data_IF_160114124166
#
_entry.id   IF_160114124166
#
_cell.length_a   1.000
_cell.length_b   1.000
_cell.length_c   1.000
_cell.angle_alpha   90.00
_cell.angle_beta   90.00
_cell.angle_gamma   90.00
#
_symmetry.space_group_name_H-M   'P 1'
#
loop_
_entity.id
_entity.type
_entity.pdbx_description
1 polymer ?
#
# COMPACT_ATOMS: atom_id res chain seq x y z
N UNK A 1 13.76 -16.74 0.08
CA UNK A 1 13.38 -18.31 -0.64
C UNK A 1 13.30 -18.05 -2.24
N UNK A 2 13.51 -19.35 -2.95
CA UNK A 2 13.23 -18.72 -4.23
C UNK A 2 11.93 -18.49 -4.81
N UNK A 3 11.80 -17.94 -5.72
CA UNK A 3 10.75 -17.51 -6.52
C UNK A 3 9.68 -18.39 -6.83
N UNK A 4 10.49 -20.10 -7.27
CA UNK A 4 9.93 -21.19 -7.98
C UNK A 4 9.10 -21.79 -6.34
N UNK A 5 10.09 -21.88 -5.40
CA UNK A 5 9.94 -22.46 -3.68
C UNK A 5 8.68 -21.79 -3.51
N UNK A 6 8.33 -20.35 -3.40
CA UNK A 6 7.15 -19.92 -3.03
C UNK A 6 5.94 -20.13 -3.48
N UNK A 7 6.22 -19.96 -5.23
CA UNK A 7 4.82 -20.56 -6.21
C UNK A 7 4.50 -21.81 -6.05
N UNK A 8 5.82 -22.94 -5.60
CA UNK A 8 5.40 -24.47 -5.40
C UNK A 8 4.97 -24.56 -4.00
N UNK A 9 4.99 -23.80 -2.83
CA UNK A 9 4.74 -23.82 -1.80
C UNK A 9 3.25 -23.31 -1.31
N UNK A 10 3.35 -22.07 -1.65
CA UNK A 10 2.04 -21.18 -1.30
C UNK A 10 0.97 -21.21 -1.96
N UNK A 11 -0.30 -20.97 -1.92
CA UNK A 11 -1.26 -20.84 -2.44
C UNK A 11 -1.78 -19.23 -2.38
N UNK A 12 -1.92 -18.75 -3.72
CA UNK A 12 -2.21 -17.38 -3.26
C UNK A 12 -4.04 -17.56 -2.83
N UNK A 13 -4.04 -16.24 -2.08
CA UNK A 13 -5.24 -15.94 -1.44
C UNK A 13 -6.22 -15.58 -1.77
N UNK A 14 -6.27 -14.73 -3.21
CA UNK A 14 -7.38 -14.70 -4.25
C UNK A 14 -7.12 -14.94 -5.73
N UNK A 15 -8.12 -15.31 -6.71
CA UNK A 15 -7.74 -15.05 -7.55
C UNK A 15 -7.34 -16.61 -8.34
N UNK A 16 -8.25 -17.59 -7.67
CA UNK A 16 -8.20 -18.76 -7.64
C UNK A 16 -6.99 -19.90 -6.89
N UNK A 17 -7.39 -21.28 -7.48
CA UNK A 17 -6.26 -22.15 -7.12
C UNK A 17 -5.34 -22.10 -7.07
N UNK A 18 -4.23 -21.21 -8.03
CA UNK A 18 -3.05 -21.28 -8.75
C UNK A 18 -2.65 -20.01 -9.36
N UNK A 19 -1.28 -19.83 -9.39
CA UNK A 19 -0.74 -18.80 -9.43
C UNK A 19 -0.87 -18.43 -10.99
N UNK A 20 -1.46 -19.61 -11.90
CA UNK A 20 -1.44 -19.40 -12.89
C UNK A 20 -2.81 -18.31 -13.80
N UNK A 21 -3.75 -18.73 -12.48
CA UNK A 21 -4.87 -17.88 -12.59
C UNK A 21 -5.10 -16.62 -11.92
N UNK A 22 -4.77 -17.10 -10.67
CA UNK A 22 -5.00 -15.59 -9.97
C UNK A 22 -3.79 -14.29 -10.37
N UNK A 23 -2.79 -14.35 -11.15
CA UNK A 23 -2.11 -13.99 -11.76
C UNK A 23 -2.94 -12.84 -12.65
N UNK A 24 -3.16 -13.30 -13.69
CA UNK A 24 -4.10 -12.97 -14.98
C UNK A 24 -5.29 -12.01 -13.88
N UNK A 25 -6.11 -12.49 -12.79
CA UNK A 25 -7.35 -11.96 -12.00
C UNK A 25 -6.29 -10.83 -11.24
N UNK A 26 -5.67 -11.02 -10.36
CA UNK A 26 -4.99 -9.72 -10.20
C UNK A 26 -5.07 -8.41 -11.15
N UNK A 27 -4.47 -8.69 -12.44
CA UNK A 27 -3.73 -7.91 -13.19
C UNK A 27 -5.05 -7.17 -14.00
N UNK A 28 -6.31 -7.95 -13.82
CA UNK A 28 -7.20 -7.61 -14.07
C UNK A 28 -8.19 -6.17 -13.70
N UNK A 29 -7.67 -6.31 -12.36
CA UNK A 29 -8.31 -5.37 -11.69
C UNK A 29 -6.79 -3.97 -11.58
N UNK A 30 -7.38 -2.77 -12.12
CA UNK A 30 -6.47 -1.37 -12.28
C UNK A 30 -6.00 -1.08 -11.26
N UNK A 31 -5.95 -0.87 -9.97
CA UNK A 31 -5.90 -0.18 -8.85
C UNK A 31 -4.66 -1.69 -8.35
N UNK A 32 -4.88 -2.70 -8.17
CA UNK A 32 -4.09 -3.80 -8.58
C UNK A 32 -2.67 -3.49 -9.62
N UNK A 33 -3.42 -3.89 -10.75
CA UNK A 33 -2.17 -3.51 -11.75
C UNK A 33 -1.13 -2.31 -11.73
N UNK A 34 -1.53 -1.20 -11.27
CA UNK A 34 -1.02 -0.24 -11.23
C UNK A 34 0.08 -0.62 -10.41
N UNK A 35 -0.18 -1.17 -8.84
CA UNK A 35 0.30 -1.72 -7.55
C UNK A 35 1.35 -2.44 -7.91
N UNK A 36 0.97 -3.32 -8.65
CA UNK A 36 2.12 -4.49 -9.36
C UNK A 36 3.32 -3.46 -10.13
N UNK A 37 3.05 -2.33 -11.10
CA UNK A 37 3.99 -1.53 -11.75
C UNK A 37 5.23 -1.14 -10.79
N UNK A 38 4.18 -0.32 -10.14
CA UNK A 38 4.77 0.31 -9.06
C UNK A 38 5.73 -0.36 -7.67
N UNK A 39 5.51 -1.63 -7.68
CA UNK A 39 6.36 -2.41 -7.26
C UNK A 39 7.64 -3.15 -8.22
N UNK A 40 6.96 -3.32 -8.80
CA UNK A 40 7.87 -3.55 -10.12
C UNK A 40 9.19 -2.65 -10.38
N UNK A 41 9.11 -1.17 -10.22
CA UNK A 41 10.01 -0.10 -10.61
C UNK A 41 10.74 -0.17 -9.36
N UNK A 42 10.45 0.22 -8.65
CA UNK A 42 10.89 -0.19 -6.82
C UNK A 42 11.69 -1.52 -7.10
N UNK A 43 11.51 -2.54 -7.45
CA UNK A 43 12.40 -3.54 -7.49
C UNK A 43 13.55 -3.86 -8.34
N UNK A 44 13.45 -2.94 -9.27
CA UNK A 44 14.64 -2.66 -10.05
C UNK A 44 15.04 -1.46 -9.62
N UNK A 45 15.15 -0.91 -8.96
CA UNK A 45 15.81 0.15 -8.66
C UNK A 45 16.52 0.20 -7.26
N UNK A 46 16.36 -0.90 -6.45
CA UNK A 46 16.35 -1.38 -4.89
C UNK A 46 17.05 -2.92 -5.01
N UNK A 47 16.46 -3.71 -6.34
CA UNK A 47 16.99 -5.09 -6.14
C UNK A 47 16.19 -5.96 -5.49
N UNK A 48 15.14 -5.60 -4.54
CA UNK A 48 14.17 -6.08 -3.51
C UNK A 48 12.84 -5.43 -3.13
N UNK A 49 12.17 -5.87 -2.68
CA UNK A 49 11.18 -5.32 -1.94
C UNK A 49 11.60 -4.92 -0.43
N UNK A 50 11.03 -3.48 0.20
CA UNK A 50 11.06 -3.22 1.51
C UNK A 50 10.59 -4.20 2.24
N UNK A 51 9.31 -4.68 2.23
CA UNK A 51 8.70 -5.45 2.71
C UNK A 51 8.78 -7.00 2.67
N UNK A 52 8.92 -8.31 3.46
CA UNK A 52 8.84 -9.35 2.76
C UNK A 52 7.17 -10.09 2.90
N UNK A 53 7.27 -10.92 1.90
CA UNK A 53 5.91 -11.76 2.09
C UNK A 53 5.77 -12.58 3.17
N UNK A 54 4.35 -12.24 3.38
CA UNK A 54 4.18 -12.98 5.04
C UNK A 54 2.78 -14.06 4.02
N UNK A 55 3.59 -15.26 4.98
CA UNK A 55 2.35 -16.43 4.73
C UNK A 55 2.37 -17.15 5.93
N UNK A 56 0.99 -18.15 5.75
CA UNK A 56 0.72 -18.94 6.78
C UNK A 56 1.00 -20.52 6.66
N UNK A 57 2.65 -20.99 7.28
CA UNK A 57 3.08 -22.20 6.61
C UNK A 57 2.57 -23.23 6.86
N UNK A 58 1.37 -23.38 8.05
CA UNK A 58 0.61 -24.22 8.24
C UNK A 58 -0.46 -24.64 7.25
N UNK A 59 -1.04 -23.28 6.61
CA UNK A 59 -2.49 -23.42 6.10
C UNK A 59 -1.31 -23.50 4.16
N UNK A 60 -0.67 -23.15 4.06
CA UNK A 60 0.06 -22.81 2.89
C UNK A 60 -0.58 -22.00 1.93
N UNK A 61 -0.53 -20.82 2.64
CA UNK A 61 -1.23 -19.48 1.65
C UNK A 61 -0.40 -18.30 2.08
N UNK A 62 -0.67 -17.63 1.17
CA UNK A 62 0.02 -16.41 1.35
C UNK A 62 -1.46 -15.64 1.75
N UNK A 63 -0.41 -14.96 2.91
CA UNK A 63 -1.22 -14.00 3.70
C UNK A 63 -1.01 -12.23 3.27
N UNK A 64 -0.08 -11.88 2.74
CA UNK A 64 0.11 -10.52 2.36
C UNK A 64 1.23 -10.83 1.31
N UNK A 65 1.56 -9.76 0.38
CA UNK A 65 2.36 -9.57 -0.51
C UNK A 65 2.17 -10.21 -2.43
N UNK A 66 0.83 -10.64 -2.67
CA UNK A 66 0.30 -11.27 -3.76
C UNK A 66 0.72 -10.04 -4.93
N UNK A 67 0.92 -8.82 -4.93
CA UNK A 67 1.35 -7.61 -5.86
C UNK A 67 2.29 -7.46 -6.16
N UNK A 68 3.51 -7.99 -4.79
CA UNK A 68 4.88 -8.30 -5.03
C UNK A 68 5.40 -9.39 -5.71
N UNK A 69 4.69 -10.48 -5.51
CA UNK A 69 5.28 -11.80 -6.32
C UNK A 69 4.67 -11.52 -7.69
N UNK A 70 3.58 -11.15 -8.13
CA UNK A 70 3.31 -10.25 -9.69
C UNK A 70 4.47 -9.71 -9.72
N UNK A 71 4.70 -8.66 -9.09
CA UNK A 71 5.67 -7.79 -9.51
C UNK A 71 7.40 -8.75 -10.15
N UNK A 72 7.46 -9.34 -8.71
CA UNK A 72 8.64 -10.23 -9.12
C UNK A 72 8.71 -11.42 -10.34
N UNK A 73 7.29 -11.88 -10.59
CA UNK A 73 7.12 -12.53 -11.96
C UNK A 73 7.51 -11.61 -13.41
N UNK A 74 6.67 -10.54 -13.20
CA UNK A 74 7.06 -9.61 -14.49
C UNK A 74 8.65 -9.26 -14.69
N UNK A 75 9.25 -9.32 -13.53
CA UNK A 75 10.37 -8.66 -13.60
C UNK A 75 11.33 -9.91 -13.82
N UNK A 76 11.12 -10.83 -13.51
CA UNK A 76 12.36 -11.87 -13.40
C UNK A 76 12.66 -12.05 -12.19
N UNK A 77 12.82 -11.99 -11.26
CA UNK A 77 13.64 -11.64 -10.12
C UNK A 77 13.47 -13.34 -9.59
N UNK A 78 14.09 -13.56 -8.97
CA UNK A 78 14.54 -15.11 -8.17
C UNK A 78 14.25 -15.09 -7.35
N UNK A 79 14.29 -14.37 -6.60
CA UNK A 79 14.22 -14.57 -4.59
C UNK A 79 13.12 -13.66 -4.10
N UNK A 80 12.67 -14.02 -3.05
CA UNK A 80 11.73 -13.13 -1.98
C UNK A 80 11.96 -13.43 -0.90
N UNK A 81 12.59 -11.93 0.15
CA UNK A 81 12.24 -12.63 1.25
C UNK A 81 10.52 -12.70 1.71
N UNK A 82 10.44 -13.81 2.66
CA UNK A 82 9.14 -14.21 3.39
C UNK A 82 9.54 -14.36 4.93
N UNK A 83 8.20 -13.77 5.62
CA UNK A 83 8.21 -13.83 6.97
C UNK A 83 6.74 -14.87 7.28
N UNK A 84 7.12 -15.73 8.36
CA UNK A 84 5.96 -16.05 8.64
C UNK A 84 4.96 -16.20 9.92
N UNK A 85 5.68 -14.77 10.63
CA UNK A 85 5.01 -14.36 11.68
C UNK A 85 5.02 -12.74 11.25
N UNK A 86 3.67 -12.01 11.64
CA UNK A 86 3.32 -10.94 11.82
C UNK A 86 4.72 -9.79 12.27
N UNK A 87 5.13 -10.54 13.44
CA UNK A 87 6.19 -9.99 13.93
C UNK A 87 7.58 -9.54 13.34
N UNK A 88 8.00 -10.37 12.42
CA UNK A 88 8.78 -10.24 11.27
C UNK A 88 8.43 -9.64 10.03
N UNK A 89 7.88 -8.70 10.06
CA UNK A 89 7.34 -7.35 9.44
C UNK A 89 8.11 -6.14 9.87
N UNK A 90 8.62 -5.15 8.79
CA UNK A 90 8.73 -3.61 9.41
C UNK A 90 7.66 -3.57 10.06
N UNK A 91 7.84 -2.48 11.23
CA UNK A 91 6.30 -2.05 11.69
C UNK A 91 5.77 -0.89 10.48
N UNK A 92 4.41 -0.82 10.50
CA UNK A 92 4.02 -0.21 9.66
C UNK A 92 4.02 1.32 10.20
N UNK A 93 5.06 2.37 9.62
CA UNK A 93 5.21 3.28 9.87
C UNK A 93 3.97 4.39 9.39
N UNK A 94 3.19 4.99 10.39
CA UNK A 94 2.42 5.86 10.06
C UNK A 94 2.75 7.69 10.11
N UNK A 95 2.20 8.44 9.37
CA UNK A 95 2.00 9.63 8.87
C UNK A 95 0.55 10.38 9.26
N UNK A 96 0.62 12.02 9.81
CA UNK A 96 -0.40 12.38 10.20
C UNK A 96 -0.14 13.42 9.16
N UNK A 97 -1.53 13.39 8.00
CA UNK A 97 -1.46 14.54 7.09
C UNK A 97 -2.96 15.44 7.57
N UNK A 98 -2.70 16.63 7.61
CA UNK A 98 -3.77 17.83 7.45
C UNK A 98 -3.45 18.37 6.29
N UNK A 99 -5.34 18.32 5.77
CA UNK A 99 -5.76 18.54 4.36
C UNK A 99 -6.10 19.97 4.61
N UNK A 100 -6.06 20.98 3.88
CA UNK A 100 -7.19 22.05 4.09
C UNK A 100 -7.99 21.72 2.47
N UNK A 101 -9.09 22.09 3.43
CA UNK A 101 -9.97 22.92 1.74
C UNK A 101 -10.60 23.81 1.64
N UNK A 102 -11.45 23.93 0.64
CA UNK A 102 -13.02 25.49 1.13
C UNK A 102 -13.89 25.15 2.47
N UNK A 103 -14.59 24.10 2.29
CA UNK A 103 -15.50 23.48 3.47
C UNK A 103 -15.41 22.31 3.46
N UNK A 104 -15.52 21.56 4.92
CA UNK A 104 -15.88 20.46 4.87
C UNK A 104 -17.46 19.79 5.53
N UNK A 105 -17.78 19.00 4.30
CA UNK A 105 -19.27 18.80 4.48
C UNK A 105 -19.12 17.42 4.52
N UNK A 106 -20.23 16.78 5.26
CA UNK A 106 -20.54 15.02 5.30
C UNK A 106 -19.96 14.25 3.94
N UNK A 107 -20.28 14.90 2.74
CA UNK A 107 -20.69 14.60 1.41
C UNK A 107 -19.04 14.60 1.24
N UNK A 108 -17.98 15.60 1.33
CA UNK A 108 -16.94 15.54 1.58
C UNK A 108 -16.21 14.51 2.04
N UNK A 109 -16.74 14.30 3.16
CA UNK A 109 -15.74 13.06 3.98
C UNK A 109 -15.91 12.17 3.48
N UNK A 110 -17.13 11.96 2.97
CA UNK A 110 -17.88 10.37 2.85
C UNK A 110 -17.10 10.01 1.37
N UNK A 111 -16.89 11.47 0.52
CA UNK A 111 -15.92 11.36 -0.88
C UNK A 111 -14.57 10.53 -0.65
N UNK A 112 -14.19 11.80 0.48
CA UNK A 112 -12.67 11.67 0.51
C UNK A 112 -12.41 9.52 1.34
N UNK A 113 -12.98 9.70 1.89
CA UNK A 113 -12.76 8.60 2.59
C UNK A 113 -12.94 7.13 1.44
N UNK A 114 -14.15 7.31 0.70
CA UNK A 114 -13.77 6.64 -0.51
C UNK A 114 -12.25 6.56 -1.67
N UNK A 115 -12.20 7.81 -1.67
CA UNK A 115 -10.66 8.20 -2.43
C UNK A 115 -9.33 7.27 -2.09
N UNK A 116 -9.25 7.86 -0.37
CA UNK A 116 -8.13 8.08 0.55
C UNK A 116 -7.85 6.78 1.26
N UNK A 117 -9.06 5.99 1.30
CA UNK A 117 -8.70 4.99 2.49
C UNK A 117 -7.70 4.22 2.38
N UNK A 118 -7.75 3.79 0.99
CA UNK A 118 -6.94 2.54 0.78
C UNK A 118 -6.60 2.69 -1.20
N UNK A 119 -5.53 2.36 -1.44
CA UNK A 119 -5.16 3.08 -2.48
C UNK A 119 -3.32 2.04 -2.86
N UNK A 120 -3.19 2.32 -3.76
CA UNK A 120 -1.59 1.84 -4.82
C UNK A 120 -0.64 2.57 -4.46
N UNK A 121 0.48 2.59 -3.53
CA UNK A 121 1.25 3.53 -3.40
C UNK A 121 2.76 2.67 -3.27
N UNK A 122 3.78 3.66 -3.41
CA UNK A 122 5.16 3.20 -3.80
C UNK A 122 4.99 3.00 -1.64
N UNK A 123 6.10 1.28 -2.28
CA UNK A 123 6.22 0.18 -1.10
C UNK A 123 4.64 -0.64 -1.09
N UNK A 124 3.96 -0.11 -2.02
CA UNK A 124 2.85 -1.52 -1.66
C UNK A 124 1.22 -0.63 -2.22
N UNK A 125 0.73 -1.27 -1.13
CA UNK A 125 -0.44 -0.53 -0.77
C UNK A 125 -0.87 0.71 0.94
N UNK A 126 -1.28 1.21 0.25
CA UNK A 126 -1.25 2.59 1.70
C UNK A 126 -2.59 2.45 2.29
N UNK A 127 -2.69 2.30 3.83
CA UNK A 127 -4.12 2.43 3.83
C UNK A 127 -4.19 3.73 4.87
N UNK A 128 -4.95 4.31 5.18
CA UNK A 128 -6.04 5.44 5.90
C UNK A 128 -6.57 4.85 7.04
N UNK A 129 -5.82 4.91 8.46
CA UNK A 129 -6.77 4.36 9.55
C UNK A 129 -7.40 4.63 9.98
N UNK A 130 -7.57 6.62 9.99
CA UNK A 130 -8.79 6.92 10.42
C UNK A 130 -8.93 8.83 10.03
N UNK A 131 -10.31 8.94 9.76
CA UNK A 131 -10.03 10.23 8.70
C UNK A 131 -10.80 11.55 10.06
N UNK A 132 -10.82 12.33 10.11
CA UNK A 132 -11.04 13.11 11.27
C UNK A 132 -11.29 14.84 10.54
N UNK A 133 -12.32 14.84 10.69
CA UNK A 133 -12.61 16.56 9.38
C UNK A 133 -13.32 17.12 10.95
N UNK A 134 -12.53 19.07 10.29
CA UNK A 134 -13.04 19.85 10.96
C UNK A 134 -13.70 20.58 10.27
N UNK A 135 -13.81 22.18 10.32
CA UNK A 135 -14.78 22.83 9.39
C UNK A 135 -14.20 23.45 8.31
N UNK A 136 -12.66 23.75 7.93
CA UNK A 136 -11.99 23.88 6.69
C UNK A 136 -10.74 22.62 6.91
N UNK A 137 -10.72 21.64 7.39
CA UNK A 137 -9.36 20.60 7.30
C UNK A 137 -10.00 19.47 7.39
N UNK A 138 -9.00 18.30 6.98
CA UNK A 138 -9.28 17.25 7.20
C UNK A 138 -8.28 16.71 7.52
N UNK A 139 -7.66 15.75 9.05
CA UNK A 139 -7.03 15.03 9.36
C UNK A 139 -7.17 13.65 9.50
N UNK A 140 -5.97 13.31 8.87
CA UNK A 140 -5.98 11.44 8.74
C UNK A 140 -4.53 10.66 9.18
N UNK A 141 -4.91 9.23 9.28
CA UNK A 141 -3.54 8.81 9.26
C UNK A 141 -3.40 8.30 8.16
N UNK A 142 -1.84 7.53 8.05
CA UNK A 142 -1.73 6.93 6.52
C UNK A 142 -0.55 6.15 6.73
N UNK A 143 -0.68 4.48 6.59
CA UNK A 143 0.59 3.82 6.56
C UNK A 143 1.38 4.16 5.52
N UNK A 144 2.65 4.74 5.51
CA UNK A 144 3.60 5.07 4.45
C UNK A 144 5.18 4.55 4.84
N UNK A 145 5.53 4.14 4.07
CA UNK A 145 6.83 3.52 4.26
C UNK A 145 7.87 4.87 4.09
N UNK A 146 9.23 4.53 5.08
CA UNK A 146 9.80 5.19 5.55
C UNK A 146 10.55 5.96 4.25
N UNK A 147 10.80 7.69 4.14
CA UNK A 147 11.26 8.23 2.61
C UNK A 147 10.41 8.58 2.03
N UNK A 148 9.18 8.21 1.93
CA UNK A 148 7.73 8.37 1.05
C UNK A 148 7.02 9.66 1.67
N UNK A 149 7.35 9.84 2.56
CA UNK A 149 6.41 11.11 2.79
C UNK A 149 5.94 12.22 2.15
N UNK A 150 6.83 12.91 1.11
CA UNK A 150 6.35 14.00 0.39
C UNK A 150 5.55 13.38 -0.71
N UNK A 151 6.01 12.07 -1.55
CA UNK A 151 5.09 11.39 -2.20
C UNK A 151 3.88 10.95 -1.73
N UNK A 152 3.55 10.71 -0.59
CA UNK A 152 1.98 10.46 0.12
C UNK A 152 1.27 11.69 0.02
N UNK A 153 1.84 12.80 0.51
CA UNK A 153 1.29 14.11 0.10
C UNK A 153 0.99 14.28 -1.05
N UNK A 154 1.75 13.94 -1.78
CA UNK A 154 1.39 14.33 -3.35
C UNK A 154 0.48 13.31 -4.16
N UNK A 155 0.34 12.78 -3.74
CA UNK A 155 -0.53 11.20 -4.04
C UNK A 155 -1.74 11.64 -3.34
N UNK A 156 -1.95 12.00 -1.97
CA UNK A 156 -3.46 12.29 -1.56
C UNK A 156 -4.16 13.40 -2.40
N UNK A 157 -3.51 14.80 -2.63
CA UNK A 157 -3.91 15.77 -3.75
C UNK A 157 -3.97 15.58 -4.56
N UNK A 158 -3.61 14.17 -5.70
CA UNK A 158 -3.78 13.83 -6.92
C UNK A 158 -4.55 12.98 -6.77
N UNK A 159 -5.25 12.13 -6.29
CA UNK A 159 -6.32 11.43 -5.88
C UNK A 159 -7.34 12.24 -5.68
N UNK A 160 -7.08 12.85 -5.00
CA UNK A 160 -8.52 13.74 -4.38
C UNK A 160 -9.10 14.98 -5.73
N UNK A 161 -7.90 15.16 -6.27
CA UNK A 161 -8.42 16.19 -7.42
C UNK A 161 -8.99 14.82 -8.67
N UNK A 162 -8.51 14.49 -8.86
CA UNK A 162 -9.15 13.53 -9.63
C UNK A 162 -10.28 13.05 -9.45
N UNK A 163 -10.75 13.21 -8.54
CA UNK A 163 -12.20 13.66 -8.17
C UNK A 163 -12.69 14.49 -8.05
N UNK A 164 -12.04 15.50 -8.12
CA UNK A 164 -12.58 16.65 -8.32
C UNK A 164 -12.71 17.67 -6.77
N UNK A 165 -11.77 16.58 -5.97
CA UNK A 165 -11.92 17.72 -4.93
C UNK A 165 -10.60 18.55 -4.90
N UNK A 166 -10.89 19.50 -4.53
CA UNK A 166 -9.08 20.25 -4.39
C UNK A 166 -9.01 20.68 -2.73
N UNK A 167 -7.78 19.75 -2.47
CA UNK A 167 -7.00 20.13 -1.64
C UNK A 167 -5.34 21.00 -1.47
N UNK A 168 -5.47 20.79 -0.12
CA UNK A 168 -3.98 21.71 -0.02
C UNK A 168 -3.15 20.81 1.33
N UNK A 169 -1.96 20.51 1.46
CA UNK A 169 -1.21 19.83 2.50
C UNK A 169 -1.15 20.99 3.57
N UNK A 170 -1.61 21.18 4.44
CA UNK A 170 -0.64 22.03 5.13
C UNK A 170 0.02 21.66 6.57
N UNK A 171 0.06 20.44 6.69
CA UNK A 171 0.93 19.62 8.12
C UNK A 171 1.65 18.27 7.34
N UNK A 172 2.12 17.23 7.48
CA UNK A 172 2.55 15.87 7.22
C UNK A 172 3.92 15.42 7.99
N UNK A 173 3.21 14.97 9.33
CA UNK A 173 3.70 14.68 10.81
C UNK A 173 3.97 13.50 11.02
N UNK A 174 5.13 12.68 10.67
CA UNK A 174 4.94 11.14 11.71
C UNK A 174 4.89 11.01 12.71
N UNK A 175 3.87 9.58 13.34
CA UNK A 175 3.55 9.60 14.10
C UNK A 175 4.58 8.37 15.13
N UNK A 176 5.56 7.86 14.64
CA UNK A 176 6.41 7.05 15.11
C UNK A 176 7.38 7.63 15.62
N UNK A 177 7.43 9.08 16.08
CA UNK A 177 8.60 9.03 16.69
C UNK A 177 8.38 9.07 18.40
N UNK A 178 9.40 8.29 19.22
CA UNK A 178 9.42 7.31 20.19
C UNK A 178 9.39 8.73 21.32
N UNK A 179 10.31 9.36 20.55
CA UNK A 179 10.55 11.08 21.39
C UNK A 179 9.51 12.08 21.19
N UNK A 180 8.15 11.52 20.96
CA UNK A 180 6.84 12.98 20.48
C UNK A 180 5.88 12.22 22.43
N UNK A 181 6.55 12.86 23.40
CA UNK A 181 6.07 12.59 24.96
C UNK A 181 6.79 13.63 25.48
#
# INVERSE_FOLDING_TARGET
MTLAEVLATYRPSVGGDTWKSAIPDLLADADSAQCVELLRSELVVNGGFAQPILVDPEAREILDGMHRIAAALRNRHDWLKVADSPSDLPDPRRVQATLGAAAVTSTLVDRLARVLRSFPFPGGWTNCDGLFPGDVTVTGWWQCPEGFDAELASELIARAAADGIELVLLSLTPLDDPTAL
#
